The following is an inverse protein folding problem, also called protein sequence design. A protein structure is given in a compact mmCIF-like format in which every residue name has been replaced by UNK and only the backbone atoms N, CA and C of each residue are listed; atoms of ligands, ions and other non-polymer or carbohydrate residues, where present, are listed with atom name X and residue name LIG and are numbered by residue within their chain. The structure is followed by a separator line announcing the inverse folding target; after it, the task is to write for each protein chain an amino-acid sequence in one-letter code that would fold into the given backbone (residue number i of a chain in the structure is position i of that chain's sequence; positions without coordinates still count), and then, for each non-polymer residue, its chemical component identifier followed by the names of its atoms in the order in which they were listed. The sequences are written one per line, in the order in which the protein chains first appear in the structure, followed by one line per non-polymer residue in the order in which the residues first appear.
data_IF_323939994609
#
_entry.id   IF_323939994609
#
_cell.length_a   1.000
_cell.length_b   1.000
_cell.length_c   1.000
_cell.angle_alpha   90.00
_cell.angle_beta   90.00
_cell.angle_gamma   90.00
#
_symmetry.space_group_name_H-M   'P 1'
#
loop_
_entity.id
_entity.type
_entity.pdbx_description
1 polymer ?
#
# COMPACT_ATOMS: atom_id res chain seq x y z
N UNK A 1 21.06 -8.00 -6.58
CA UNK A 1 19.98 -7.07 -6.70
C UNK A 1 19.14 -7.46 -8.15
N UNK A 2 17.80 -7.93 -7.83
CA UNK A 2 16.78 -8.88 -8.45
C UNK A 2 16.16 -7.31 -9.00
N UNK A 3 16.28 -6.96 -10.27
CA UNK A 3 15.82 -5.61 -10.80
C UNK A 3 14.90 -5.95 -11.85
N UNK A 4 14.00 -4.89 -12.23
CA UNK A 4 12.90 -4.86 -13.03
C UNK A 4 12.83 -3.31 -13.88
N UNK A 5 12.56 -3.54 -14.78
CA UNK A 5 12.13 -1.79 -15.61
C UNK A 5 11.24 -2.13 -16.18
N UNK A 6 9.65 -1.76 -16.01
CA UNK A 6 8.70 -1.27 -16.64
C UNK A 6 8.77 -1.03 -17.81
N UNK A 7 8.66 -1.67 -19.49
CA UNK A 7 8.35 -1.34 -20.65
C UNK A 7 7.32 -0.80 -21.30
N UNK A 8 7.50 1.15 -21.05
CA UNK A 8 6.37 1.33 -22.25
C UNK A 8 6.37 1.22 -23.50
N UNK A 9 6.94 0.42 -24.21
CA UNK A 9 7.59 0.85 -26.07
C UNK A 9 8.26 1.67 -25.89
N UNK A 10 9.24 2.40 -25.60
CA UNK A 10 10.07 3.89 -25.64
C UNK A 10 11.45 3.29 -26.17
N UNK A 11 11.70 4.09 -27.07
CA UNK A 11 12.96 3.55 -27.62
C UNK A 11 14.26 3.71 -26.37
N UNK A 12 13.69 4.75 -25.68
CA UNK A 12 15.42 4.66 -24.97
C UNK A 12 15.33 3.72 -23.82
N UNK A 13 14.23 2.74 -23.24
CA UNK A 13 13.78 2.09 -22.58
C UNK A 13 14.88 0.63 -22.88
N UNK A 14 14.95 0.28 -24.45
CA UNK A 14 15.34 -1.21 -24.92
C UNK A 14 17.15 -0.23 -25.36
N UNK A 15 17.17 0.78 -25.98
CA UNK A 15 18.72 1.06 -25.67
C UNK A 15 19.56 1.20 -24.23
N UNK A 16 18.60 1.59 -23.15
CA UNK A 16 19.71 1.74 -21.80
C UNK A 16 19.96 -0.01 -21.51
N UNK A 17 19.03 -0.60 -21.35
CA UNK A 17 19.13 -1.99 -21.35
C UNK A 17 20.23 -2.34 -21.94
N UNK A 18 20.41 -2.46 -23.38
CA UNK A 18 21.46 -3.09 -24.10
C UNK A 18 22.84 -3.08 -23.07
N UNK A 19 23.58 -4.03 -23.48
CA UNK A 19 25.21 -4.89 -22.80
C UNK A 19 25.91 -3.46 -22.34
N UNK A 20 26.31 -3.34 -21.46
CA UNK A 20 27.33 -2.24 -20.75
C UNK A 20 26.49 -0.98 -20.42
N UNK A 21 25.32 -0.56 -20.66
CA UNK A 21 24.45 0.42 -20.61
C UNK A 21 23.60 0.58 -19.02
N UNK A 22 23.36 1.66 -18.30
CA UNK A 22 23.49 1.74 -17.62
C UNK A 22 22.23 1.10 -16.71
N UNK A 23 20.79 0.79 -17.70
CA UNK A 23 19.78 -0.25 -17.21
C UNK A 23 20.38 -1.93 -17.58
N UNK A 24 21.63 -1.94 -17.74
CA UNK A 24 21.73 -3.51 -17.84
C UNK A 24 21.30 -4.64 -16.70
N UNK A 25 20.86 -5.65 -17.19
CA UNK A 25 20.95 -6.75 -16.52
C UNK A 25 19.06 -6.39 -15.21
N UNK A 26 18.54 -5.26 -15.55
CA UNK A 26 16.93 -5.24 -15.19
C UNK A 26 16.20 -6.05 -16.34
N UNK A 27 15.21 -7.01 -15.40
CA UNK A 27 14.60 -7.83 -16.44
C UNK A 27 12.82 -6.77 -16.92
N UNK A 28 12.69 -6.44 -18.59
CA UNK A 28 12.08 -6.10 -18.81
C UNK A 28 10.57 -6.49 -18.28
N UNK A 29 9.27 -6.21 -18.12
CA UNK A 29 7.93 -6.12 -17.51
C UNK A 29 7.20 -5.14 -18.42
N UNK A 30 6.69 -5.71 -19.88
CA UNK A 30 5.80 -5.15 -20.73
C UNK A 30 4.70 -4.56 -19.75
N UNK A 31 4.37 -3.46 -20.27
CA UNK A 31 3.21 -2.44 -19.31
C UNK A 31 2.05 -3.32 -19.21
N UNK A 32 1.52 -3.84 -20.52
CA UNK A 32 0.07 -4.93 -20.85
C UNK A 32 0.62 -6.11 -19.88
N UNK A 33 1.30 -6.74 -20.11
CA UNK A 33 1.50 -7.41 -18.49
C UNK A 33 2.13 -7.58 -17.05
N UNK A 34 2.22 -5.82 -16.73
CA UNK A 34 2.18 -5.75 -15.37
C UNK A 34 1.21 -5.97 -14.51
N UNK A 35 -0.16 -6.45 -15.09
CA UNK A 35 -0.65 -6.56 -14.09
C UNK A 35 -0.40 -7.63 -13.74
N UNK A 36 -0.22 -9.12 -14.34
CA UNK A 36 -0.09 -10.44 -14.08
C UNK A 36 1.28 -10.78 -13.19
N UNK A 37 2.40 -9.53 -13.36
CA UNK A 37 3.72 -9.62 -12.76
C UNK A 37 3.46 -9.48 -11.61
N UNK A 38 3.96 -10.48 -10.80
CA UNK A 38 4.49 -10.03 -9.10
C UNK A 38 5.97 -9.14 -9.24
N UNK A 39 5.39 -8.32 -8.41
CA UNK A 39 6.48 -6.92 -8.41
C UNK A 39 6.98 -7.50 -7.17
N UNK A 40 6.59 -7.85 -6.37
CA UNK A 40 6.93 -8.14 -4.92
C UNK A 40 8.09 -9.49 -4.82
N UNK A 41 8.56 -10.19 -6.07
CA UNK A 41 9.49 -11.17 -6.13
C UNK A 41 10.84 -10.17 -6.77
N UNK A 42 10.78 -8.57 -7.14
CA UNK A 42 11.91 -7.52 -7.48
C UNK A 42 12.34 -6.94 -5.98
N UNK A 43 13.95 -6.74 -6.01
CA UNK A 43 14.24 -5.67 -5.28
C UNK A 43 14.02 -4.14 -5.77
N UNK A 44 14.03 -4.03 -7.27
CA UNK A 44 14.13 -2.56 -7.51
C UNK A 44 12.89 -2.74 -8.35
N UNK A 45 12.38 -1.50 -8.94
CA UNK A 45 11.48 -1.77 -10.33
C UNK A 45 11.39 -0.17 -10.58
N UNK A 46 11.68 0.31 -11.47
CA UNK A 46 12.24 1.37 -12.29
C UNK A 46 10.90 1.26 -13.44
N UNK A 47 10.23 3.09 -12.94
CA UNK A 47 9.39 3.06 -13.97
C UNK A 47 10.10 4.27 -14.92
N UNK A 48 10.31 3.79 -16.28
CA UNK A 48 10.85 4.96 -17.10
C UNK A 48 9.73 6.13 -17.42
N UNK A 49 10.09 7.19 -18.20
CA UNK A 49 9.54 8.24 -18.70
C UNK A 49 8.59 7.80 -19.94
N UNK A 50 7.40 8.07 -19.99
CA UNK A 50 6.55 7.32 -21.16
C UNK A 50 6.00 6.39 -21.07
N UNK A 51 5.80 6.10 -19.80
CA UNK A 51 4.86 4.89 -19.78
C UNK A 51 3.49 5.15 -19.52
N UNK A 52 2.55 4.68 -19.61
CA UNK A 52 1.05 5.10 -19.81
C UNK A 52 0.47 5.20 -17.89
N UNK A 53 0.30 6.71 -17.69
CA UNK A 53 -0.18 6.75 -16.54
C UNK A 53 -1.68 5.98 -15.63
N UNK A 54 -2.49 6.26 -17.01
CA UNK A 54 -3.42 5.51 -16.57
C UNK A 54 -3.55 3.63 -16.25
N UNK A 55 -2.72 3.49 -16.73
CA UNK A 55 -2.26 1.66 -16.38
C UNK A 55 -1.45 2.00 -15.27
N UNK A 56 -0.57 2.89 -14.79
CA UNK A 56 0.21 2.71 -13.78
C UNK A 56 -0.72 3.23 -12.27
N UNK A 57 -1.66 4.09 -12.77
CA UNK A 57 -2.90 4.58 -11.74
C UNK A 57 -3.67 3.18 -11.14
N UNK A 58 -4.21 2.56 -12.42
CA UNK A 58 -5.10 1.09 -12.49
C UNK A 58 -4.09 0.24 -11.23
N UNK A 59 -2.77 -0.14 -11.54
CA UNK A 59 -1.66 -0.66 -10.65
C UNK A 59 -1.44 -0.31 -9.15
N UNK A 60 -1.61 0.97 -9.01
CA UNK A 60 -1.32 1.57 -7.92
C UNK A 60 -0.91 0.78 -6.61
N UNK A 61 -1.79 -0.24 -6.23
CA UNK A 61 -2.10 -0.81 -5.11
C UNK A 61 -0.67 -2.06 -5.04
N UNK A 62 -0.24 -2.49 -6.43
CA UNK A 62 0.32 -3.33 -6.58
C UNK A 62 2.21 -2.73 -6.36
N UNK A 63 2.09 -1.48 -6.62
CA UNK A 63 3.21 -0.83 -6.49
C UNK A 63 3.23 -0.16 -4.76
N UNK A 64 2.51 0.09 -4.40
CA UNK A 64 2.16 -0.07 -2.71
C UNK A 64 2.81 -1.30 -1.41
N UNK A 65 1.76 -2.29 -2.54
CA UNK A 65 2.30 -3.71 -1.75
C UNK A 65 3.63 -4.14 -1.82
N UNK A 66 4.31 -3.68 -3.21
CA UNK A 66 5.90 -3.83 -3.12
C UNK A 66 6.91 -2.97 -2.39
N UNK A 67 6.27 -1.87 -2.30
CA UNK A 67 7.01 -0.82 -1.52
C UNK A 67 6.91 -0.97 0.18
N UNK A 68 5.55 -1.65 0.11
CA UNK A 68 5.20 -2.17 1.29
C UNK A 68 6.02 -3.52 2.22
N UNK A 69 6.73 -4.10 1.15
CA UNK A 69 7.59 -5.31 1.48
C UNK A 69 9.20 -4.88 1.52
N UNK A 70 9.28 -3.36 1.32
CA UNK A 70 10.63 -2.58 1.51
C UNK A 70 11.18 -2.67 0.10
N UNK A 71 10.82 -3.00 -0.83
CA UNK A 71 11.07 -2.51 -2.18
C UNK A 71 11.87 -1.52 -2.91
N UNK A 72 12.47 -0.80 -3.33
CA UNK A 72 12.87 0.16 -4.10
C UNK A 72 12.13 0.64 -4.90
N UNK A 73 11.81 1.87 -5.45
CA UNK A 73 10.57 1.87 -6.86
C UNK A 73 11.45 3.47 -7.34
N UNK A 74 11.66 3.53 -8.38
CA UNK A 74 12.39 4.82 -9.22
C UNK A 74 11.70 5.43 -10.05
N UNK A 75 11.02 6.33 -10.38
CA UNK A 75 10.45 7.08 -11.45
C UNK A 75 11.09 8.18 -11.97
N UNK A 76 11.17 8.09 -13.35
CA UNK A 76 11.53 9.22 -14.31
C UNK A 76 10.18 9.85 -14.89
N UNK A 77 9.82 10.81 -14.99
CA UNK A 77 9.37 11.56 -15.96
C UNK A 77 7.76 12.05 -15.46
N UNK A 78 7.40 12.52 -15.65
CA UNK A 78 5.94 13.42 -15.33
C UNK A 78 5.10 12.52 -14.50
N UNK A 79 4.56 12.69 -13.89
CA UNK A 79 3.22 12.27 -12.93
C UNK A 79 1.76 12.63 -12.95
N UNK A 80 1.08 12.71 -14.60
CA UNK A 80 0.03 13.13 -14.93
C UNK A 80 -1.21 12.15 -14.22
N UNK A 81 -1.11 11.43 -13.47
CA UNK A 81 -1.48 10.45 -12.62
C UNK A 81 -1.16 10.18 -11.40
N UNK A 82 -2.10 10.31 -9.92
CA UNK A 82 -1.71 9.86 -8.71
C UNK A 82 -1.73 8.65 -8.46
N UNK A 83 -0.41 7.75 -8.93
CA UNK A 83 0.20 6.48 -9.04
C UNK A 83 1.41 6.46 -8.08
N UNK A 84 2.29 7.21 -7.52
CA UNK A 84 3.33 7.17 -7.01
C UNK A 84 2.61 7.46 -5.80
N UNK A 85 2.82 6.80 -4.44
CA UNK A 85 2.85 7.42 -3.10
C UNK A 85 3.05 8.43 -2.55
N UNK A 86 2.03 9.73 -2.54
CA UNK A 86 2.15 10.49 -1.45
C UNK A 86 2.90 11.39 -2.57
N UNK A 87 3.15 11.15 -3.90
CA UNK A 87 3.52 12.25 -4.70
C UNK A 87 2.22 13.01 -5.08
N UNK A 88 2.66 14.27 -6.27
CA UNK A 88 1.30 14.71 -6.50
C UNK A 88 2.31 15.78 -7.74
N UNK A 89 1.63 15.45 -8.90
CA UNK A 89 2.41 16.59 -10.04
C UNK A 89 1.59 17.60 -10.14
N UNK A 90 2.53 19.15 -10.02
CA UNK A 90 2.06 20.10 -10.24
C UNK A 90 2.56 20.67 -12.05
N UNK A 91 1.66 21.09 -12.88
CA UNK A 91 1.70 20.89 -14.02
C UNK A 91 2.97 22.68 -14.13
N UNK A 92 3.75 23.19 -14.98
CA UNK A 92 3.78 24.45 -15.42
C UNK A 92 3.83 24.43 -16.98
N UNK A 93 3.87 26.16 -17.64
CA UNK A 93 4.03 26.26 -18.63
C UNK A 93 5.76 26.35 -18.79
N UNK A 94 6.23 25.66 -20.06
CA UNK A 94 7.95 25.78 -19.84
C UNK A 94 8.25 26.91 -19.78
N UNK A 95 7.89 28.24 -20.30
CA UNK A 95 8.16 29.37 -19.96
C UNK A 95 8.59 30.38 -18.37
N UNK A 96 7.83 29.31 -17.32
CA UNK A 96 7.75 29.74 -16.21
C UNK A 96 8.51 28.89 -15.52
N UNK A 97 9.55 27.52 -16.09
CA UNK A 97 10.35 26.70 -15.36
C UNK A 97 11.93 27.56 -14.98
N UNK A 98 11.93 27.66 -13.64
CA UNK A 98 12.88 28.17 -12.97
C UNK A 98 14.14 27.19 -12.87
N UNK A 99 15.30 27.45 -12.91
CA UNK A 99 16.28 27.19 -12.74
C UNK A 99 16.27 26.01 -11.69
N UNK A 100 16.87 24.86 -11.49
CA UNK A 100 17.14 24.09 -10.25
C UNK A 100 18.23 24.83 -9.27
N UNK A 101 18.47 24.38 -8.34
CA UNK A 101 19.07 24.39 -6.88
C UNK A 101 19.06 23.44 -6.34
N UNK A 102 20.67 22.87 -5.95
CA UNK A 102 20.37 22.02 -5.20
C UNK A 102 19.96 22.32 -3.54
N UNK A 103 19.11 21.05 -3.13
CA UNK A 103 19.22 21.64 -1.81
C UNK A 103 19.95 20.31 -0.97
N UNK A 104 20.09 19.55 -0.97
CA UNK A 104 20.32 18.95 0.05
C UNK A 104 22.05 17.66 -0.59
N UNK A 105 23.14 18.04 0.20
CA UNK A 105 24.19 17.14 -0.24
C UNK A 105 24.03 15.50 0.22
N UNK A 106 23.81 15.14 -1.00
CA UNK A 106 23.86 13.69 -1.33
C UNK A 106 24.49 12.73 -2.59
N UNK A 107 25.19 11.21 -2.10
CA UNK A 107 26.13 11.14 -2.70
C UNK A 107 25.86 11.15 -4.76
N UNK A 108 24.20 10.83 -5.23
CA UNK A 108 24.08 11.11 -6.20
C UNK A 108 24.22 12.07 -6.82
N UNK A 109 24.74 13.46 -6.04
CA UNK A 109 24.99 14.58 -6.54
C UNK A 109 26.48 15.05 -6.52
N UNK A 110 27.01 14.12 -5.93
CA UNK A 110 28.47 14.64 -5.65
C UNK A 110 29.07 15.10 -6.84
N UNK A 111 29.86 16.08 -6.78
CA UNK A 111 30.70 17.06 -7.84
C UNK A 111 29.70 17.65 -9.17
N UNK A 112 28.30 17.36 -8.38
CA UNK A 112 27.65 18.74 -9.88
C UNK A 112 27.39 19.82 -9.38
N UNK A 113 27.35 20.17 -10.12
CA UNK A 113 26.76 21.67 -9.69
C UNK A 113 25.03 22.33 -10.13
N UNK A 114 24.28 23.11 -9.91
CA UNK A 114 22.88 23.40 -10.34
C UNK A 114 23.38 23.42 -12.01
N UNK A 115 24.10 24.09 -12.33
CA UNK A 115 24.43 24.53 -14.26
C UNK A 115 24.73 23.17 -14.48
N UNK A 116 24.87 21.86 -13.74
CA UNK A 116 25.10 20.48 -14.49
C UNK A 116 23.53 19.78 -14.71
N UNK A 117 22.89 20.11 -14.33
CA UNK A 117 21.03 19.68 -14.02
C UNK A 117 20.35 20.39 -15.26
N UNK A 118 20.95 21.54 -15.35
CA UNK A 118 20.26 22.54 -15.90
C UNK A 118 20.44 22.69 -17.90
N UNK A 119 20.37 21.20 -18.31
CA UNK A 119 20.27 20.98 -20.10
C UNK A 119 19.32 21.23 -20.73
N UNK A 120 18.35 22.03 -20.24
CA UNK A 120 17.26 22.50 -21.45
C UNK A 120 17.22 23.96 -21.53
N UNK A 121 19.19 24.17 -21.10
CA UNK A 121 19.28 26.20 -21.52
C UNK A 121 19.25 26.18 -23.09
N UNK A 122 19.52 25.15 -24.01
CA UNK A 122 19.55 25.30 -25.24
C UNK A 122 18.74 25.79 -26.35
N UNK A 123 18.42 26.67 -26.89
CA UNK A 123 17.49 26.98 -28.07
C UNK A 123 16.72 25.41 -28.45
N UNK A 124 16.00 24.69 -28.32
CA UNK A 124 15.31 23.77 -28.88
C UNK A 124 15.31 22.64 -27.61
N UNK A 125 15.94 22.84 -26.43
CA UNK A 125 16.19 21.90 -25.43
C UNK A 125 14.79 21.83 -24.91
N UNK A 126 15.08 20.57 -24.08
CA UNK A 126 13.24 19.95 -23.73
C UNK A 126 13.00 20.49 -22.42
N UNK A 127 11.59 21.06 -22.52
CA UNK A 127 11.12 22.28 -21.23
C UNK A 127 10.85 21.27 -20.43
N UNK A 128 10.99 21.56 -19.40
CA UNK A 128 9.93 20.72 -18.16
C UNK A 128 8.65 21.68 -18.24
N UNK A 129 7.94 20.67 -18.14
CA UNK A 129 6.70 20.83 -17.83
C UNK A 129 5.43 20.76 -16.69
N UNK A 130 6.47 20.79 -15.63
CA UNK A 130 6.32 21.05 -14.37
C UNK A 130 7.14 20.38 -13.10
N UNK A 131 6.15 20.33 -12.13
CA UNK A 131 7.28 19.71 -10.67
C UNK A 131 6.59 18.84 -9.76
N UNK A 132 7.03 17.95 -9.08
CA UNK A 132 6.55 17.42 -7.78
C UNK A 132 6.05 18.09 -6.67
N UNK A 133 5.11 18.23 -6.25
CA UNK A 133 5.21 18.21 -4.71
C UNK A 133 5.72 16.32 -4.37
N UNK A 134 6.92 17.12 -2.97
CA UNK A 134 7.07 15.68 -2.31
C UNK A 134 6.37 15.29 -1.39
N UNK A 135 6.42 14.15 -1.05
CA UNK A 135 5.97 13.63 0.32
C UNK A 135 6.44 14.69 1.31
N UNK A 136 5.83 14.74 2.64
CA UNK A 136 6.11 15.27 4.01
C UNK A 136 7.12 14.15 4.55
N UNK A 137 8.52 14.60 4.46
CA UNK A 137 9.32 13.80 5.25
C UNK A 137 10.21 13.41 4.42
N UNK A 138 9.82 13.64 2.63
CA UNK A 138 10.76 12.97 2.11
C UNK A 138 12.17 13.95 2.01
N UNK A 139 13.16 13.56 1.68
CA UNK A 139 14.60 14.35 1.09
C UNK A 139 14.67 15.02 -0.42
N UNK A 140 14.77 15.92 0.32
CA UNK A 140 14.01 16.54 -1.60
C UNK A 140 15.75 17.12 -2.01
N UNK A 141 16.46 16.59 -2.98
CA UNK A 141 17.53 16.30 -3.54
C UNK A 141 18.34 17.47 -4.52
N UNK A 142 16.90 18.12 -5.44
CA UNK A 142 16.85 19.07 -6.15
C UNK A 142 15.36 19.77 -6.34
N UNK A 143 15.32 20.79 -6.37
CA UNK A 143 14.74 21.54 -6.30
C UNK A 143 14.75 23.48 -7.34
N UNK A 144 13.48 23.53 -7.52
CA UNK A 144 13.39 25.45 -8.35
C UNK A 144 13.79 26.29 -6.93
N UNK A 145 14.12 27.36 -7.13
CA UNK A 145 13.90 28.43 -6.71
C UNK A 145 12.52 29.16 -5.48
N UNK A 146 11.28 28.71 -6.30
CA UNK A 146 10.43 28.81 -5.54
C UNK A 146 9.56 27.02 -5.32
N UNK A 147 10.47 26.27 -4.88
CA UNK A 147 9.96 25.28 -4.24
C UNK A 147 9.92 23.76 -4.90
N UNK A 148 9.52 24.44 -6.38
CA UNK A 148 9.31 23.01 -7.16
C UNK A 148 10.38 22.28 -7.05
N UNK A 149 10.05 20.35 -6.80
CA UNK A 149 10.51 19.85 -6.52
C UNK A 149 11.23 18.71 -7.87
N UNK A 150 11.99 18.41 -8.02
CA UNK A 150 12.65 17.62 -9.40
C UNK A 150 13.29 16.09 -8.84
N UNK A 151 13.57 16.31 -7.76
CA UNK A 151 14.40 14.99 -7.17
C UNK A 151 14.05 14.58 -6.25
N UNK A 152 13.85 13.70 -5.29
CA UNK A 152 13.74 13.52 -3.65
C UNK A 152 13.93 12.03 -3.53
N UNK A 153 14.14 11.64 -2.71
CA UNK A 153 14.27 10.13 -2.04
C UNK A 153 13.27 10.00 -0.68
N UNK A 154 12.34 9.37 -0.82
CA UNK A 154 11.26 8.97 0.53
C UNK A 154 11.13 7.78 0.67
N UNK A 155 11.58 8.20 2.31
CA UNK A 155 11.62 6.28 3.26
C UNK A 155 10.53 6.49 4.17
N UNK A 156 9.82 7.50 3.93
CA UNK A 156 8.68 8.12 5.17
C UNK A 156 7.33 7.45 5.01
N UNK A 157 7.08 7.00 3.58
CA UNK A 157 5.57 7.38 2.94
C UNK A 157 5.35 5.93 3.26
N UNK A 158 6.31 4.72 3.01
CA UNK A 158 6.23 3.45 2.62
C UNK A 158 7.46 2.85 3.68
N UNK A 159 7.37 1.26 3.54
CA UNK A 159 8.15 0.66 4.38
C UNK A 159 9.64 0.80 3.33
N UNK A 160 9.13 1.07 2.00
CA UNK A 160 10.24 0.91 0.88
C UNK A 160 11.48 2.24 0.70
N UNK A 161 11.43 2.18 -0.34
CA UNK A 161 12.43 3.51 -1.09
C UNK A 161 11.79 3.61 -2.29
N UNK A 162 11.10 5.36 -2.39
CA UNK A 162 10.93 6.12 -3.73
C UNK A 162 11.85 6.81 -3.82
N UNK A 163 12.42 6.97 -5.22
CA UNK A 163 13.93 7.76 -5.86
C UNK A 163 12.26 8.36 -6.86
N UNK A 164 12.04 10.09 -7.40
CA UNK A 164 11.65 10.55 -7.94
C UNK A 164 12.07 11.14 -8.43
N UNK A 165 12.74 11.33 -10.16
CA UNK A 165 13.66 12.28 -10.32
C UNK A 165 13.19 12.58 -11.87
N UNK A 166 11.58 12.94 -11.50
CA UNK A 166 10.43 13.68 -12.80
C UNK A 166 11.26 14.31 -13.67
N UNK A 167 11.52 15.27 -13.51
CA UNK A 167 11.89 16.70 -14.22
C UNK A 167 13.36 17.09 -14.88
N UNK A 168 14.12 15.60 -14.71
CA UNK A 168 15.38 15.82 -14.91
C UNK A 168 15.67 14.28 -15.91
N UNK A 169 14.43 14.24 -16.67
CA UNK A 169 14.57 13.13 -17.40
C UNK A 169 15.64 12.22 -17.42
N UNK A 170 16.46 11.74 -16.73
CA UNK A 170 17.44 10.94 -17.05
C UNK A 170 17.56 10.03 -17.98
N UNK A 171 16.43 9.17 -18.05
CA UNK A 171 16.26 8.23 -19.07
C UNK A 171 16.67 8.40 -20.31
N UNK A 172 15.75 10.00 -21.08
CA UNK A 172 15.65 10.14 -22.09
C UNK A 172 17.03 11.08 -22.11
N UNK A 173 18.00 11.87 -21.42
CA UNK A 173 18.66 12.27 -21.69
C UNK A 173 20.11 11.65 -21.95
N UNK A 174 19.97 10.93 -21.14
CA UNK A 174 20.92 9.53 -21.14
C UNK A 174 21.32 8.63 -22.16
N UNK A 175 19.88 8.28 -23.18
CA UNK A 175 19.82 8.01 -24.66
C UNK A 175 20.09 9.05 -25.44
N UNK A 176 19.78 9.84 -25.40
CA UNK A 176 20.37 10.96 -26.12
C UNK A 176 21.91 11.62 -26.32
N UNK A 177 22.62 11.06 -25.42
CA UNK A 177 23.71 11.01 -25.23
C UNK A 177 24.24 12.40 -24.52
N UNK A 178 23.48 12.97 -23.35
CA UNK A 178 23.81 13.81 -22.34
C UNK A 178 25.27 13.07 -22.01
N UNK A 179 26.39 13.34 -21.24
CA UNK A 179 27.13 12.99 -20.24
C UNK A 179 26.45 13.16 -18.82
N UNK A 180 26.17 14.25 -18.16
CA UNK A 180 25.78 14.27 -17.10
C UNK A 180 24.53 13.51 -16.90
N UNK A 181 23.91 13.36 -17.75
CA UNK A 181 22.34 12.56 -17.45
C UNK A 181 23.06 10.58 -17.29
N UNK A 182 23.92 10.62 -17.87
CA UNK A 182 24.12 9.50 -18.18
C UNK A 182 24.71 9.10 -16.84
N UNK A 183 25.88 9.81 -16.34
CA UNK A 183 26.69 9.73 -14.96
C UNK A 183 25.73 9.47 -14.05
N UNK A 184 24.95 10.13 -13.86
CA UNK A 184 23.64 10.16 -12.85
C UNK A 184 22.98 9.07 -12.56
N UNK A 185 22.41 8.30 -13.97
CA UNK A 185 21.88 7.39 -14.16
C UNK A 185 22.75 6.01 -13.50
N UNK A 186 24.34 6.00 -13.78
CA UNK A 186 24.76 5.12 -13.70
C UNK A 186 24.98 5.18 -11.84
N UNK A 187 25.47 6.28 -11.58
CA UNK A 187 25.39 6.74 -9.89
C UNK A 187 23.36 6.17 -9.48
N UNK A 188 22.86 6.78 -9.63
CA UNK A 188 21.48 6.02 -9.75
C UNK A 188 21.34 4.37 -9.38
N UNK A 189 21.35 3.88 -10.22
CA UNK A 189 21.64 2.00 -10.27
C UNK A 189 22.87 1.79 -9.29
N UNK A 190 23.88 2.12 -9.42
CA UNK A 190 24.93 1.58 -7.80
C UNK A 190 23.92 2.24 -6.63
N UNK A 191 23.97 2.98 -6.37
CA UNK A 191 23.35 3.84 -5.35
C UNK A 191 21.89 2.77 -4.62
N UNK A 192 21.43 2.56 -5.84
CA UNK A 192 19.90 1.57 -5.31
C UNK A 192 20.29 0.27 -5.56
N UNK A 193 21.51 -0.21 -6.09
CA UNK A 193 22.25 -1.64 -5.16
C UNK A 193 22.75 -1.48 -3.94
N UNK A 194 23.28 -0.69 -3.57
CA UNK A 194 23.47 -0.46 -1.97
C UNK A 194 22.82 -0.28 -1.25
N UNK A 195 21.25 -0.03 -1.57
CA UNK A 195 20.28 0.30 -1.02
C UNK A 195 19.37 -1.21 -0.55
N UNK A 196 19.63 -1.62 -1.98
CA UNK A 196 19.08 -2.96 -1.68
C UNK A 196 19.79 -3.76 -0.70
N UNK A 197 21.68 -3.92 -0.59
CA UNK A 197 22.17 -4.79 0.01
C UNK A 197 22.03 -4.37 1.91
N UNK A 198 21.78 -2.98 2.03
CA UNK A 198 21.87 -2.57 3.26
C UNK A 198 20.39 -2.93 3.74
N UNK A 199 19.37 -3.07 3.01
CA UNK A 199 17.95 -3.49 3.35
C UNK A 199 17.24 -4.78 3.51
N UNK A 200 18.38 -5.72 3.22
CA UNK A 200 18.24 -7.31 2.82
C UNK A 200 17.44 -8.07 4.17
N UNK A 201 17.71 -6.96 5.83
CA UNK A 201 16.96 -7.78 6.69
C UNK A 201 15.36 -7.32 6.16
N UNK A 202 14.73 -6.63 5.72
CA UNK A 202 13.66 -5.72 5.79
C UNK A 202 12.29 -6.50 4.57
N UNK A 203 12.94 -7.26 3.55
CA UNK A 203 12.37 -8.15 2.90
C UNK A 203 11.98 -9.47 3.04
N UNK A 204 11.49 -9.72 3.58
CA UNK A 204 11.60 -11.10 4.95
C UNK A 204 10.40 -11.17 6.31
N UNK A 205 10.80 -9.64 6.54
CA UNK A 205 9.71 -8.87 7.87
C UNK A 205 8.11 -8.93 7.26
N UNK A 206 7.13 -9.50 8.07
CA UNK A 206 5.70 -10.06 7.47
C UNK A 206 5.56 -8.21 7.90
N UNK A 207 4.98 -7.61 6.86
CA UNK A 207 4.73 -6.10 6.68
C UNK A 207 3.95 -5.67 7.85
N UNK A 208 4.30 -4.87 8.63
CA UNK A 208 3.16 -4.29 10.19
C UNK A 208 1.76 -3.77 9.43
N UNK A 209 1.58 -3.35 8.21
CA UNK A 209 0.40 -3.22 7.99
C UNK A 209 -0.40 -4.32 7.84
N UNK A 210 -1.97 -3.80 7.85
CA UNK A 210 -2.32 -4.75 7.56
C UNK A 210 -3.30 -4.92 6.53
N UNK A 211 -3.80 -6.37 5.59
CA UNK A 211 -4.27 -5.93 4.70
C UNK A 211 -5.69 -5.57 4.54
N UNK A 212 -6.03 -4.27 3.78
CA UNK A 212 -7.37 -4.07 4.02
C UNK A 212 -8.22 -4.73 2.63
N UNK A 213 -9.18 -5.78 2.49
CA UNK A 213 -10.21 -6.13 1.53
C UNK A 213 -11.18 -5.04 0.86
N UNK A 214 -10.72 -4.67 -0.13
CA UNK A 214 -11.84 -3.68 -0.91
C UNK A 214 -12.51 -4.10 -1.86
N UNK A 215 -14.00 -4.05 -1.99
CA UNK A 215 -14.84 -4.39 -2.73
C UNK A 215 -15.71 -2.94 -3.61
N UNK A 216 -14.89 -2.04 -3.32
CA UNK A 216 -15.19 -0.81 -4.30
C UNK A 216 -16.69 -0.20 -3.35
N UNK A 217 -16.86 -0.44 -2.56
CA UNK A 217 -17.98 0.37 -1.41
C UNK A 217 -17.37 1.75 -0.24
N UNK A 218 -18.26 2.70 -0.58
CA UNK A 218 -17.93 4.03 -0.42
C UNK A 218 -17.38 3.73 1.11
N UNK A 219 -18.38 3.21 1.79
CA UNK A 219 -17.58 3.87 3.00
C UNK A 219 -16.53 3.12 3.53
N UNK A 220 -16.14 1.61 2.85
CA UNK A 220 -14.61 1.15 2.97
C UNK A 220 -13.64 1.87 2.68
N UNK A 221 -13.45 2.63 1.44
CA UNK A 221 -12.91 3.65 0.93
C UNK A 221 -12.89 4.89 2.06
N UNK A 222 -13.72 5.33 2.62
CA UNK A 222 -13.94 6.80 4.23
C UNK A 222 -13.05 5.82 5.36
N UNK A 223 -13.39 4.39 5.53
CA UNK A 223 -12.77 4.12 6.45
C UNK A 223 -11.45 3.91 6.41
N UNK A 224 -10.63 3.35 5.03
CA UNK A 224 -9.45 3.01 5.37
C UNK A 224 -8.41 4.46 4.70
N UNK A 225 -9.06 5.62 4.34
CA UNK A 225 -8.54 6.52 3.47
C UNK A 225 -7.53 7.26 4.70
N UNK A 226 -8.17 7.49 5.63
CA UNK A 226 -7.46 8.37 6.76
C UNK A 226 -6.90 7.37 7.57
N UNK A 227 -6.61 5.92 7.59
CA UNK A 227 -5.63 5.06 8.10
C UNK A 227 -5.00 4.39 6.82
N UNK A 228 -4.98 5.03 5.84
CA UNK A 228 -3.69 4.51 4.87
C UNK A 228 -2.35 3.90 5.62
N UNK A 229 -1.89 4.82 6.66
CA UNK A 229 -0.48 3.84 7.01
C UNK A 229 -0.51 2.57 8.10
N UNK A 230 -1.98 2.40 8.08
CA UNK A 230 -2.24 1.00 8.52
C UNK A 230 -2.46 -0.28 7.95
N UNK A 231 -3.03 0.16 6.65
CA UNK A 231 -3.69 -0.58 6.28
C UNK A 231 -2.93 -0.70 4.35
N UNK A 232 -2.85 -1.73 3.43
CA UNK A 232 -2.17 -1.75 2.49
C UNK A 232 -3.61 -1.95 1.70
N UNK A 233 -4.27 -1.37 1.33
CA UNK A 233 -5.68 -1.77 0.03
C UNK A 233 -5.36 -3.04 -0.75
N UNK A 234 -6.09 -3.93 -0.94
CA UNK A 234 -6.65 -5.34 -1.18
C UNK A 234 -8.09 -4.97 -2.03
N UNK A 235 -7.74 -4.77 -3.86
CA UNK A 235 -9.23 -5.19 -3.77
C UNK A 235 -9.72 -6.32 -4.10
N UNK A 236 -11.05 -6.77 -4.55
CA UNK A 236 -11.52 -7.90 -4.32
C UNK A 236 -10.85 -8.79 -5.45
N UNK A 237 -10.35 -8.19 -6.58
CA UNK A 237 -9.93 -8.91 -7.72
C UNK A 237 -8.75 -9.59 -7.65
N UNK A 238 -7.69 -9.00 -6.52
CA UNK A 238 -6.71 -9.16 -6.46
C UNK A 238 -6.57 -10.28 -5.02
N UNK A 239 -7.33 -10.67 -4.65
CA UNK A 239 -7.33 -11.78 -3.56
C UNK A 239 -6.48 -13.15 -3.69
N UNK A 240 -6.37 -13.58 -5.04
CA UNK A 240 -6.40 -14.71 -5.38
C UNK A 240 -4.81 -14.83 -5.33
N UNK A 241 -4.11 -13.71 -5.88
CA UNK A 241 -3.08 -13.40 -6.55
C UNK A 241 -1.91 -13.31 -4.85
N UNK A 242 -2.80 -12.04 -3.92
CA UNK A 242 -1.82 -11.57 -2.99
C UNK A 242 -1.64 -12.54 -2.14
N UNK A 243 -0.03 -12.38 -1.98
CA UNK A 243 0.32 -13.26 -0.45
C UNK A 243 0.13 -12.88 0.51
N UNK A 244 -0.83 -13.36 1.19
CA UNK A 244 -1.29 -13.10 2.52
C UNK A 244 -0.44 -13.16 3.55
N UNK A 245 0.46 -13.83 3.49
CA UNK A 245 1.39 -13.88 4.73
C UNK A 245 2.86 -13.03 4.61
N UNK A 246 2.62 -11.88 3.97
CA UNK A 246 3.16 -10.57 4.14
C UNK A 246 2.73 -9.75 4.50
N UNK A 247 1.33 -10.17 5.46
CA UNK A 247 0.57 -8.81 6.29
C UNK A 247 0.65 -9.95 8.12
N UNK A 248 0.37 -9.11 8.56
CA UNK A 248 -0.25 -8.97 9.99
C UNK A 248 -1.34 -10.03 10.43
N UNK A 249 -2.68 -9.05 9.62
CA UNK A 249 -3.49 -9.33 9.46
C UNK A 249 -5.05 -9.50 8.24
N UNK A 250 -5.48 -9.79 8.15
CA UNK A 250 -6.73 -9.10 6.59
C UNK A 250 -7.73 -8.83 7.40
N UNK A 251 -8.13 -7.10 7.14
CA UNK A 251 -9.62 -6.78 7.52
C UNK A 251 -10.40 -6.75 6.07
N UNK A 252 -11.63 -7.57 6.49
CA UNK A 252 -12.33 -7.60 5.88
C UNK A 252 -13.81 -6.57 6.61
N UNK A 253 -14.39 -5.44 5.99
CA UNK A 253 -15.29 -4.63 6.35
C UNK A 253 -16.67 -5.68 5.54
N UNK A 254 -17.80 -4.25 5.97
CA UNK A 254 -18.92 -4.79 5.75
C UNK A 254 -19.16 -4.72 4.46
N UNK A 255 -20.04 -5.21 3.44
CA UNK A 255 -20.54 -5.24 2.23
C UNK A 255 -19.39 -5.77 1.44
N UNK A 256 -18.56 -6.33 1.71
CA UNK A 256 -17.37 -7.29 0.87
C UNK A 256 -17.90 -8.22 0.12
N UNK A 257 -17.17 -8.16 -0.63
CA UNK A 257 -17.85 -9.03 -2.11
C UNK A 257 -17.23 -10.78 -1.95
N UNK A 258 -18.57 -11.10 -0.96
CA UNK A 258 -18.88 -12.28 -0.55
C UNK A 258 -18.09 -13.61 -2.00
N UNK A 259 -18.48 -13.41 -2.75
CA UNK A 259 -18.42 -14.37 -4.11
C UNK A 259 -16.55 -14.66 -3.83
N UNK A 260 -16.03 -13.30 -4.11
CA UNK A 260 -14.57 -13.31 -4.11
C UNK A 260 -14.14 -14.16 -2.66
N UNK A 261 -14.56 -13.63 -1.53
CA UNK A 261 -14.07 -13.79 -0.63
C UNK A 261 -14.69 -15.73 -0.26
N UNK A 262 -15.97 -16.44 -0.68
CA UNK A 262 -16.20 -17.73 -0.76
C UNK A 262 -14.74 -18.46 -1.94
N UNK A 263 -14.65 -17.88 -2.84
CA UNK A 263 -13.45 -18.60 -4.24
C UNK A 263 -12.53 -18.31 -3.72
N UNK A 264 -11.90 -17.76 -2.36
CA UNK A 264 -10.45 -18.00 -2.04
C UNK A 264 -10.60 -18.05 -0.49
N UNK A 265 -11.66 -19.03 -0.17
CA UNK A 265 -11.79 -19.50 1.25
C UNK A 265 -10.59 -20.12 1.48
N UNK A 266 -10.54 -21.28 0.71
CA UNK A 266 -9.03 -22.15 1.05
C UNK A 266 -8.14 -21.53 1.13
N UNK A 267 -7.49 -20.34 0.37
CA UNK A 267 -6.71 -19.53 0.75
C UNK A 267 -6.79 -18.48 2.35
N UNK A 268 -7.70 -18.14 2.50
CA UNK A 268 -8.09 -17.73 4.00
C UNK A 268 -7.75 -18.79 4.74
N UNK A 269 -8.32 -20.03 4.73
CA UNK A 269 -7.87 -21.10 6.02
C UNK A 269 -6.52 -21.24 6.08
N UNK A 270 -6.06 -21.65 4.82
CA UNK A 270 -4.24 -21.53 5.18
C UNK A 270 -3.54 -20.80 5.42
N UNK A 271 -4.06 -19.49 5.34
CA UNK A 271 -3.22 -17.99 6.17
C UNK A 271 -3.35 -18.25 7.77
N UNK A 272 -4.99 -18.70 7.86
CA UNK A 272 -5.11 -19.31 9.74
C UNK A 272 -3.73 -19.99 9.93
N UNK A 273 -4.05 -21.13 8.97
CA UNK A 273 -3.49 -22.36 9.71
C UNK A 273 -1.56 -22.13 9.88
N UNK A 274 -1.17 -20.87 8.79
CA UNK A 274 0.26 -20.50 9.14
C UNK A 274 0.01 -19.58 10.28
N UNK A 275 -0.94 -18.92 11.42
CA UNK A 275 -0.64 -18.32 11.94
C UNK A 275 -1.00 -17.04 11.39
N UNK A 276 -1.75 -16.65 10.83
CA UNK A 276 -2.67 -15.35 9.99
C UNK A 276 -3.62 -14.95 11.08
N UNK A 277 -3.89 -13.71 10.98
CA UNK A 277 -5.08 -12.85 11.44
C UNK A 277 -6.15 -12.87 10.39
N UNK A 278 -7.36 -12.51 10.72
CA UNK A 278 -8.91 -12.52 10.35
C UNK A 278 -9.52 -11.10 10.51
N UNK A 279 -9.87 -10.38 10.20
CA UNK A 279 -11.22 -9.50 10.96
C UNK A 279 -12.11 -9.02 10.34
N UNK A 280 -12.88 -9.57 10.84
CA UNK A 280 -14.50 -9.87 9.46
C UNK A 280 -15.54 -8.77 10.15
N UNK A 281 -16.02 -8.16 10.31
CA UNK A 281 -17.38 -7.39 9.81
C UNK A 281 -18.30 -7.02 9.14
N UNK A 282 -18.89 -8.56 9.01
CA UNK A 282 -19.68 -8.80 7.61
C UNK A 282 -20.79 -9.71 7.87
N UNK A 283 -21.79 -9.50 7.03
CA UNK A 283 -23.01 -10.26 7.09
C UNK A 283 -22.77 -11.51 6.00
N UNK A 284 -22.33 -12.81 6.97
CA UNK A 284 -21.66 -14.19 6.48
C UNK A 284 -22.60 -15.25 5.76
N UNK A 285 -22.97 -14.32 4.37
CA UNK A 285 -24.51 -15.27 3.65
C UNK A 285 -23.76 -16.28 2.87
N UNK A 286 -22.55 -16.49 3.10
CA UNK A 286 -21.57 -17.14 2.58
C UNK A 286 -20.88 -17.75 3.32
N UNK A 287 -20.31 -19.30 3.08
CA UNK A 287 -19.34 -20.23 4.13
C UNK A 287 -17.65 -19.88 3.57
N UNK A 288 -17.16 -18.85 3.72
CA UNK A 288 -15.75 -18.35 3.46
C UNK A 288 -14.71 -18.14 4.71
N UNK A 289 -15.55 -18.05 5.76
CA UNK A 289 -14.75 -17.69 6.97
C UNK A 289 -15.11 -19.21 8.15
N UNK A 290 -14.23 -20.01 8.46
CA UNK A 290 -14.22 -21.01 8.75
C UNK A 290 -14.72 -21.46 10.64
N UNK A 291 -15.74 -22.03 10.64
CA UNK A 291 -16.73 -21.64 11.56
C UNK A 291 -17.46 -21.21 12.25
N UNK A 292 -17.68 -20.45 11.57
CA UNK A 292 -18.88 -19.11 11.31
C UNK A 292 -20.13 -19.91 10.59
N UNK A 293 -21.12 -19.09 11.21
CA UNK A 293 -22.25 -18.90 10.47
C UNK A 293 -23.50 -18.20 10.79
N UNK A 294 -23.99 -17.46 9.60
CA UNK A 294 -24.67 -16.27 9.82
C UNK A 294 -26.11 -16.91 10.30
N UNK A 295 -26.43 -16.06 10.96
CA UNK A 295 -28.07 -16.01 11.40
C UNK A 295 -29.17 -14.59 11.32
N UNK A 296 -29.63 -15.06 10.44
CA UNK A 296 -30.68 -14.14 9.72
C UNK A 296 -31.72 -13.72 11.07
N UNK A 297 -31.12 -12.51 11.46
CA UNK A 297 -32.46 -12.43 12.49
C UNK A 297 -32.34 -10.90 13.18
N UNK A 298 -33.79 -10.14 13.15
CA UNK A 298 -33.39 -8.96 14.67
C UNK A 298 -32.42 -9.33 15.27
N UNK A 299 -32.33 -8.03 16.06
CA UNK A 299 -30.82 -8.03 16.82
C UNK A 299 -31.03 -6.82 17.63
N UNK A 300 -31.74 -7.17 19.10
CA UNK A 300 -32.30 -6.11 20.57
C UNK A 300 -30.58 -5.42 20.72
N UNK A 301 -30.40 -4.18 20.10
CA UNK A 301 -29.12 -3.76 20.64
C UNK A 301 -29.38 -2.98 21.65
N UNK A 302 -30.23 -2.91 22.68
CA UNK A 302 -30.27 -2.21 24.07
C UNK A 302 -30.51 -3.35 24.73
N UNK A 303 -30.62 -4.77 24.65
CA UNK A 303 -30.90 -6.01 25.34
C UNK A 303 -29.15 -6.68 25.32
N UNK A 304 -28.27 -6.29 24.65
CA UNK A 304 -27.45 -7.53 24.63
C UNK A 304 -25.90 -7.52 25.46
N UNK A 305 -25.76 -8.75 25.73
CA UNK A 305 -24.52 -8.62 27.09
C UNK A 305 -23.23 -8.58 26.53
N UNK A 306 -22.26 -7.94 27.55
CA UNK A 306 -20.98 -7.23 27.20
C UNK A 306 -20.17 -8.52 28.13
N UNK A 307 -18.96 -8.85 27.76
CA UNK A 307 -17.88 -9.38 28.89
C UNK A 307 -17.00 -7.98 28.95
N UNK A 308 -16.11 -8.62 30.19
CA UNK A 308 -15.08 -7.63 30.65
C UNK A 308 -14.10 -7.33 29.17
N UNK A 309 -13.58 -8.13 28.40
CA UNK A 309 -12.54 -8.02 27.29
C UNK A 309 -12.98 -6.10 27.41
N UNK A 310 -11.36 -5.89 26.98
CA UNK A 310 -11.08 -4.81 26.54
C UNK A 310 -11.50 -4.32 25.50
N UNK A 311 -11.75 -4.98 23.70
CA UNK A 311 -12.50 -4.83 22.78
C UNK A 311 -13.66 -4.23 22.95
N UNK A 312 -14.54 -5.04 23.62
CA UNK A 312 -15.90 -5.20 24.00
C UNK A 312 -16.70 -4.15 24.51
N UNK A 313 -15.22 -3.63 25.94
CA UNK A 313 -15.18 -2.24 26.69
C UNK A 313 -14.98 -1.16 25.64
N UNK A 314 -14.10 -0.93 24.86
CA UNK A 314 -14.69 0.21 23.75
C UNK A 314 -15.01 0.44 22.72
N UNK A 315 -16.62 -0.48 22.70
CA UNK A 315 -17.69 -0.14 21.91
C UNK A 315 -18.47 1.13 23.03
N UNK A 316 -18.16 1.66 24.17
CA UNK A 316 -18.69 2.43 25.05
C UNK A 316 -20.37 2.32 25.39
N UNK A 317 -21.13 3.16 25.58
CA UNK A 317 -22.54 2.90 25.95
C UNK A 317 -23.29 2.74 24.66
N UNK A 318 -23.85 2.13 24.32
CA UNK A 318 -24.86 1.07 23.63
C UNK A 318 -26.26 2.12 23.48
N UNK A 319 -25.86 3.26 24.11
CA UNK A 319 -26.81 4.61 24.30
C UNK A 319 -27.29 5.17 22.74
N UNK A 320 -25.41 4.99 21.65
CA UNK A 320 -26.06 5.54 20.27
C UNK A 320 -26.27 4.38 19.63
N UNK A 321 -27.03 5.09 18.42
CA UNK A 321 -27.57 4.03 17.51
C UNK A 321 -26.92 3.19 16.40
N UNK A 322 -25.88 2.14 17.06
CA UNK A 322 -25.17 1.09 17.08
C UNK A 322 -26.52 -0.58 16.35
N UNK A 323 -26.26 -0.86 15.21
CA UNK A 323 -27.02 -2.02 14.76
C UNK A 323 -26.47 -2.82 14.63
N UNK A 324 -26.89 -4.28 14.43
CA UNK A 324 -26.46 -5.46 14.23
C UNK A 324 -27.28 -5.66 13.00
N UNK A 325 -27.55 -6.36 12.11
CA UNK A 325 -28.17 -7.06 11.00
C UNK A 325 -28.59 -8.55 11.16
N UNK A 326 -28.06 -8.90 12.10
CA UNK A 326 -27.79 -10.26 13.09
C UNK A 326 -26.89 -10.66 13.63
N UNK A 327 -26.91 -11.79 14.32
CA UNK A 327 -25.89 -12.49 14.64
C UNK A 327 -25.38 -13.43 14.10
N UNK A 328 -24.10 -14.47 15.24
CA UNK A 328 -23.56 -15.21 14.85
C UNK A 328 -23.38 -16.54 15.49
N UNK A 329 -23.81 -18.09 15.28
CA UNK A 329 -23.39 -19.16 15.56
C UNK A 329 -21.26 -19.19 15.39
N UNK A 330 -20.75 -19.14 15.97
CA UNK A 330 -19.18 -19.72 16.21
C UNK A 330 -18.86 -20.67 16.86
N UNK A 331 -17.82 -20.75 16.84
CA UNK A 331 -16.96 -22.46 17.70
C UNK A 331 -17.56 -22.36 18.82
N UNK A 332 -17.40 -23.71 19.50
CA UNK A 332 -18.00 -24.13 20.91
C UNK A 332 -16.82 -23.40 21.98
N UNK A 333 -15.41 -22.77 21.10
CA UNK A 333 -14.30 -23.14 21.93
C UNK A 333 -14.11 -21.10 22.10
N UNK A 334 -14.81 -20.91 21.18
CA UNK A 334 -14.84 -19.17 21.08
C UNK A 334 -15.28 -18.01 22.37
N UNK A 335 -14.19 -17.26 22.36
CA UNK A 335 -15.09 -16.37 23.38
C UNK A 335 -15.47 -14.97 23.16
N UNK A 336 -16.86 -15.51 23.27
CA UNK A 336 -17.67 -14.45 23.23
C UNK A 336 -18.00 -13.04 24.22
N UNK A 337 -17.67 -11.83 22.47
CA UNK A 337 -16.83 -10.88 23.70
C UNK A 337 -18.18 -9.76 24.16
N UNK A 338 -19.73 -10.15 23.05
CA UNK A 338 -20.72 -9.91 22.89
C UNK A 338 -21.99 -10.19 22.42
N UNK A 339 -23.20 -10.54 23.13
CA UNK A 339 -24.03 -11.61 22.47
C UNK A 339 -25.71 -11.60 22.69
N UNK A 340 -26.18 -11.03 21.82
CA UNK A 340 -27.71 -11.38 22.42
C UNK A 340 -27.86 -11.79 23.54
N UNK A 341 -29.22 -11.66 24.47
CA UNK A 341 -29.86 -12.38 25.43
C UNK A 341 -29.86 -13.76 25.48
N UNK A 342 -30.07 -14.78 24.09
CA UNK A 342 -30.05 -15.96 24.16
C UNK A 342 -28.98 -16.56 24.05
N UNK A 343 -27.70 -15.88 23.65
CA UNK A 343 -25.98 -16.13 23.84
C UNK A 343 -25.60 -15.94 22.25
N UNK A 344 -26.13 -15.59 21.35
CA UNK A 344 -25.72 -15.87 19.95
C UNK A 344 -24.54 -14.53 19.63
N UNK A 345 -23.87 -14.68 19.12
CA UNK A 345 -22.84 -13.72 19.02
C UNK A 345 -22.80 -12.44 18.25
N UNK A 346 -22.37 -11.65 18.49
CA UNK A 346 -22.39 -10.30 17.82
C UNK A 346 -20.93 -9.72 17.55
N UNK A 347 -19.89 -10.45 18.40
CA UNK A 347 -18.55 -10.32 18.39
C UNK A 347 -17.73 -10.96 19.44
N UNK A 348 -16.97 -11.95 18.66
CA UNK A 348 -16.41 -12.73 19.21
C UNK A 348 -14.61 -13.12 18.63
N UNK A 349 -14.23 -14.06 19.19
CA UNK A 349 -12.65 -14.27 19.25
C UNK A 349 -12.22 -15.60 18.95
N UNK A 350 -11.80 -16.09 18.38
CA UNK A 350 -11.23 -17.83 18.33
C UNK A 350 -10.25 -18.29 17.69
N UNK A 351 -9.58 -18.72 17.64
CA UNK A 351 -8.45 -19.65 17.48
C UNK A 351 -9.13 -20.98 15.74
N UNK A 352 -8.20 -20.72 14.90
CA UNK A 352 -8.23 -21.84 13.66
C UNK A 352 -6.68 -22.51 13.47
N UNK A 353 -6.56 -23.29 13.71
CA UNK A 353 -5.01 -23.74 13.98
C UNK A 353 -4.08 -22.98 14.76
N UNK A 354 -2.85 -21.84 13.86
CA UNK A 354 -2.34 -21.06 14.49
C UNK A 354 -2.85 -19.71 14.60
N UNK A 355 -3.51 -19.42 13.86
CA UNK A 355 -4.24 -18.20 13.50
C UNK A 355 -5.38 -18.04 14.39
N UNK A 356 -5.97 -16.45 14.08
CA UNK A 356 -7.09 -15.82 15.14
C UNK A 356 -7.91 -15.38 14.04
N UNK A 357 -9.25 -15.59 14.58
CA UNK A 357 -10.11 -14.41 13.91
C UNK A 357 -10.92 -13.75 15.12
N UNK A 358 -11.06 -12.65 14.55
CA UNK A 358 -12.16 -12.13 15.33
C UNK A 358 -13.37 -11.57 14.36
N UNK A 359 -14.65 -12.02 14.51
CA UNK A 359 -15.72 -11.51 13.89
C UNK A 359 -16.84 -10.95 14.72
N UNK A 360 -17.28 -10.06 13.52
CA UNK A 360 -18.79 -9.26 14.11
C UNK A 360 -19.16 -8.57 13.66
N UNK A 361 -20.72 -8.42 13.84
CA UNK A 361 -22.15 -8.61 13.14
C UNK A 361 -22.43 -6.42 13.73
N UNK A 362 -21.78 -5.84 14.46
CA UNK A 362 -22.39 -4.40 15.19
C UNK A 362 -21.79 -3.79 13.73
N UNK A 363 -22.13 -2.37 13.27
CA UNK A 363 -21.78 -1.80 12.31
C UNK A 363 -20.58 -0.30 12.55
N UNK A 364 -19.64 -0.94 13.41
CA UNK A 364 -18.67 0.04 14.02
C UNK A 364 -17.63 0.49 12.53
N UNK A 365 -17.83 -0.02 11.54
CA UNK A 365 -16.99 -0.25 10.80
C UNK A 365 -17.61 0.76 9.84
N UNK A 366 -18.69 0.79 9.08
CA UNK A 366 -19.57 1.59 8.62
C UNK A 366 -19.54 2.79 8.95
N UNK A 367 -19.88 2.93 10.65
CA UNK A 367 -20.24 4.51 11.11
C UNK A 367 -18.64 5.23 10.69
N UNK A 368 -17.76 4.35 11.57
CA UNK A 368 -16.45 4.91 11.15
C UNK A 368 -16.33 5.36 9.53
N UNK A 369 -16.51 4.39 8.37
CA UNK A 369 -16.03 4.47 6.98
C UNK A 369 -17.25 6.13 6.82
N UNK A 370 -18.24 6.09 7.18
CA UNK A 370 -19.06 7.73 6.82
C UNK A 370 -18.75 8.59 7.84
N UNK A 371 -17.81 8.92 8.58
CA UNK A 371 -16.88 9.82 8.97
C UNK A 371 -17.23 10.10 11.00
N UNK A 372 -17.97 8.84 10.81
CA UNK A 372 -18.48 9.28 12.32
C UNK A 372 -16.92 9.18 13.50
N UNK A 373 -16.71 9.59 14.18
CA UNK A 373 -15.75 9.06 15.47
C UNK A 373 -15.66 8.55 16.74
N UNK A 374 -17.25 8.14 16.74
CA UNK A 374 -17.51 7.43 17.77
C UNK A 374 -17.09 5.77 17.69
N UNK A 375 -16.53 5.03 16.96
CA UNK A 375 -16.34 4.23 16.61
C UNK A 375 -14.44 4.64 17.04
N UNK A 376 -14.52 5.28 16.96
CA UNK A 376 -12.70 5.23 16.87
C UNK A 376 -12.09 4.66 18.28
N UNK A 377 -12.06 4.60 19.19
CA UNK A 377 -12.09 3.26 20.55
C UNK A 377 -11.56 2.03 20.37
N UNK A 378 -13.03 1.89 19.61
CA UNK A 378 -13.01 0.28 19.27
C UNK A 378 -12.51 0.00 18.16
N UNK A 379 -12.16 0.73 16.81
CA UNK A 379 -11.29 0.53 15.96
C UNK A 379 -9.79 0.45 16.56
N UNK A 380 -9.25 1.46 17.01
CA UNK A 380 -7.95 1.41 17.59
C UNK A 380 -7.67 0.07 18.48
N UNK A 381 -8.57 -0.39 19.33
CA UNK A 381 -8.59 -1.35 20.30
C UNK A 381 -8.34 -2.57 19.36
N UNK A 382 -9.51 -3.00 18.01
CA UNK A 382 -9.24 -3.63 17.05
C UNK A 382 -8.00 -3.55 16.38
N UNK A 383 -7.44 -2.36 15.78
CA UNK A 383 -6.15 -2.18 15.47
C UNK A 383 -4.61 -3.29 16.46
N UNK A 384 -4.87 -2.62 17.63
CA UNK A 384 -4.04 -3.01 18.55
C UNK A 384 -4.10 -4.28 18.70
N UNK A 385 -5.27 -5.17 18.99
CA UNK A 385 -5.32 -6.47 18.70
C UNK A 385 -4.84 -7.23 17.66
N UNK A 386 -4.42 -6.37 16.29
CA UNK A 386 -4.42 -6.91 14.70
C UNK A 386 -2.60 -7.13 15.23
N UNK A 387 -2.24 -6.20 16.02
CA UNK A 387 -0.48 -5.96 15.99
C UNK A 387 0.12 -6.77 16.93
N UNK A 388 -1.15 -6.87 18.41
CA UNK A 388 0.09 -7.78 19.23
C UNK A 388 0.64 -9.05 18.74
N UNK A 389 1.40 -9.70 19.40
CA UNK A 389 2.39 -10.88 19.18
C UNK A 389 1.39 -12.18 19.51
N UNK A 390 0.95 -13.40 18.84
CA UNK A 390 0.16 -13.93 18.45
C UNK A 390 0.33 -15.44 19.84
N UNK A 391 1.49 -15.03 20.84
CA UNK A 391 2.08 -16.02 21.89
C UNK A 391 1.06 -15.07 23.01
N UNK A 392 1.11 -13.61 22.90
CA UNK A 392 0.19 -13.11 24.33
C UNK A 392 -1.40 -12.89 24.13
N UNK A 393 -2.15 -13.93 23.52
CA UNK A 393 -3.40 -14.57 23.64
C UNK A 393 -3.66 -15.59 23.23
N UNK A 394 -2.50 -16.83 24.06
CA UNK A 394 -2.95 -17.81 24.35
C UNK A 394 -3.37 -17.77 25.76
N UNK A 395 -4.91 -18.14 25.61
CA UNK A 395 -6.33 -18.76 26.67
C UNK A 395 -5.76 -17.78 28.49
N UNK A 396 -6.45 -16.79 28.65
CA UNK A 396 -6.84 -16.77 30.18
C UNK A 396 -8.20 -16.97 29.93
#
# INVERSE_FOLDING_TARGET
MKGAIIDGGGAAHNALRAPGQPLAGLDPILLEELAATDLESYDAVIVPRSCDGDVLLARRHQFARFLDRGGILVSFGELWTDWLPGARWEPEAPEDTQPPAMVARHQLLEELSPDDLWWHREPGGWCCHGHVRAPAGAEVLVATADGGTWWYVDRTTTRGVIVCASNLDLDTHAHHGNAVARTLLERLMLWVRQEVERGEGHRHRPSDRIAGYFSGVHFQQGFFAPRARDFAIVPAAELAALDLDAYRAIWILRESDQRSLEANAAKLAGYLERGGRIIAFEEMDRPWLPGVRWLDRPVEIAAVRRSADPIAASLGDFAHPWHAHGALEVPRDATVLISTPDGAALLATYAVAKGQVLVGTIDADSHAGYGSSIPAPFINAVLDWSRAPLTALAIR
#
